data_IF_730222368878
#
_entry.id   IF_730222368878
#
_cell.length_a   1.000
_cell.length_b   1.000
_cell.length_c   1.000
_cell.angle_alpha   90.00
_cell.angle_beta   90.00
_cell.angle_gamma   90.00
#
_symmetry.space_group_name_H-M   'P 1'
#
loop_
_entity.id
_entity.type
_entity.pdbx_description
1 polymer ?
#
# COMPACT_ATOMS: atom_id res chain seq x y z
N UNK A 1 -45.32 -9.47 -86.80
CA UNK A 1 -43.90 -10.67 -86.56
C UNK A 1 -43.03 -9.57 -85.58
N UNK A 2 -43.20 -10.06 -84.29
CA UNK A 2 -43.66 -10.68 -83.53
C UNK A 2 -43.93 -10.09 -82.11
N UNK A 3 -45.23 -10.15 -81.69
CA UNK A 3 -45.58 -9.99 -80.33
C UNK A 3 -45.07 -10.73 -79.13
N UNK A 4 -44.01 -10.01 -78.23
CA UNK A 4 -43.71 -11.35 -76.79
C UNK A 4 -44.96 -10.57 -75.66
N UNK A 5 -45.19 -11.39 -75.72
CA UNK A 5 -46.43 -11.65 -74.00
C UNK A 5 -44.81 -12.28 -73.39
N UNK A 6 -44.78 -11.67 -72.37
CA UNK A 6 -43.82 -11.79 -71.45
C UNK A 6 -44.43 -12.44 -69.67
N UNK A 7 -44.75 -13.39 -69.50
CA UNK A 7 -45.63 -13.81 -68.33
C UNK A 7 -44.67 -13.61 -67.08
N UNK A 8 -45.23 -13.17 -66.08
CA UNK A 8 -44.35 -13.34 -65.29
C UNK A 8 -44.26 -14.18 -64.46
N UNK A 9 -43.23 -15.12 -64.16
CA UNK A 9 -42.87 -16.14 -63.17
C UNK A 9 -42.65 -15.64 -61.81
N UNK A 10 -43.82 -15.44 -60.61
CA UNK A 10 -43.85 -15.50 -59.41
C UNK A 10 -42.49 -16.31 -58.71
N UNK A 11 -41.03 -16.07 -58.44
CA UNK A 11 -40.36 -16.48 -57.75
C UNK A 11 -41.08 -17.41 -56.20
N UNK A 12 -40.82 -18.35 -55.54
CA UNK A 12 -41.54 -18.46 -54.40
C UNK A 12 -40.79 -17.74 -53.36
N UNK A 13 -41.53 -17.57 -52.03
CA UNK A 13 -41.01 -16.60 -51.27
C UNK A 13 -40.44 -17.34 -50.19
N UNK A 14 -39.14 -16.79 -50.03
CA UNK A 14 -38.13 -17.53 -48.70
C UNK A 14 -38.72 -17.16 -47.38
N UNK A 15 -38.99 -18.36 -46.71
CA UNK A 15 -39.65 -17.97 -45.41
C UNK A 15 -38.92 -17.16 -44.75
N UNK A 16 -39.12 -15.91 -44.38
CA UNK A 16 -38.31 -14.67 -43.43
C UNK A 16 -38.40 -15.21 -41.77
N UNK A 17 -37.19 -15.98 -41.85
CA UNK A 17 -36.88 -16.30 -39.92
C UNK A 17 -36.95 -14.92 -39.63
N UNK A 18 -37.76 -15.06 -38.50
CA UNK A 18 -38.00 -13.76 -37.78
C UNK A 18 -36.67 -14.59 -36.51
N UNK A 19 -36.03 -13.63 -36.09
CA UNK A 19 -35.06 -13.88 -35.22
C UNK A 19 -35.71 -14.31 -33.71
N UNK A 20 -35.07 -15.28 -32.94
CA UNK A 20 -36.08 -15.87 -31.89
C UNK A 20 -35.97 -14.80 -30.67
N UNK A 21 -37.18 -14.32 -29.92
CA UNK A 21 -37.23 -13.51 -29.08
C UNK A 21 -35.79 -13.80 -27.89
N UNK A 22 -34.78 -12.87 -27.39
CA UNK A 22 -33.99 -13.55 -26.09
C UNK A 22 -34.51 -14.21 -25.22
N UNK A 23 -34.09 -15.43 -24.88
CA UNK A 23 -34.47 -16.13 -23.20
C UNK A 23 -34.93 -15.00 -22.38
N UNK A 24 -36.09 -15.23 -21.31
CA UNK A 24 -35.99 -14.46 -20.33
C UNK A 24 -35.24 -14.17 -19.32
N UNK A 25 -34.81 -13.01 -18.76
CA UNK A 25 -33.89 -13.12 -17.75
C UNK A 25 -33.98 -13.92 -16.90
N UNK A 26 -33.28 -14.77 -16.48
CA UNK A 26 -33.34 -15.28 -14.90
C UNK A 26 -33.79 -14.37 -13.94
N UNK A 27 -34.76 -14.34 -12.94
CA UNK A 27 -34.66 -13.66 -12.06
C UNK A 27 -33.77 -12.87 -10.86
N UNK A 28 -33.97 -11.53 -10.99
CA UNK A 28 -33.16 -10.99 -10.53
C UNK A 28 -33.43 -10.65 -8.70
N UNK A 29 -32.35 -12.33 -8.19
CA UNK A 29 -32.80 -12.55 -6.71
C UNK A 29 -32.10 -10.84 -6.42
N UNK A 30 -33.38 -10.81 -5.28
CA UNK A 30 -32.45 -9.55 -4.69
C UNK A 30 -31.25 -9.90 -3.74
N UNK A 31 -30.12 -9.09 -4.24
CA UNK A 31 -29.07 -9.02 -3.18
C UNK A 31 -29.56 -8.57 -2.04
N UNK A 32 -29.19 -9.15 -1.13
CA UNK A 32 -28.96 -8.84 0.36
C UNK A 32 -28.25 -7.95 1.02
N UNK A 33 -29.08 -7.16 1.40
CA UNK A 33 -28.53 -5.61 1.73
C UNK A 33 -26.93 -5.97 2.23
N UNK A 34 -26.04 -4.72 2.28
CA UNK A 34 -24.53 -4.86 2.21
C UNK A 34 -24.38 -4.55 3.80
N UNK A 35 -23.87 -6.14 4.06
CA UNK A 35 -23.36 -6.27 5.53
C UNK A 35 -22.51 -5.05 6.06
N UNK A 36 -22.37 -4.20 6.75
CA UNK A 36 -21.49 -3.21 7.67
C UNK A 36 -21.08 -3.70 8.93
N UNK A 37 -19.61 -3.64 8.85
CA UNK A 37 -18.74 -3.96 10.11
C UNK A 37 -18.14 -3.03 10.19
N UNK A 38 -18.29 -2.82 12.17
CA UNK A 38 -17.45 -1.83 12.77
C UNK A 38 -16.95 -2.24 13.25
N UNK A 39 -15.41 -1.90 13.31
CA UNK A 39 -14.22 -2.29 13.83
C UNK A 39 -13.66 -1.68 15.26
N UNK A 40 -13.93 -1.99 16.75
CA UNK A 40 -13.77 -0.47 17.61
C UNK A 40 -12.95 -1.51 18.42
N UNK A 41 -11.84 -0.51 18.68
CA UNK A 41 -10.59 -1.00 19.98
C UNK A 41 -9.96 0.41 20.04
N UNK A 42 -8.83 0.20 21.01
CA UNK A 42 -7.73 1.80 21.35
C UNK A 42 -6.84 1.84 20.14
N UNK A 43 -5.65 3.17 20.36
CA UNK A 43 -4.86 3.19 19.68
C UNK A 43 -3.59 1.89 19.25
N UNK A 44 -3.57 1.18 18.32
CA UNK A 44 -2.80 -0.05 17.82
C UNK A 44 -3.12 -1.03 17.60
N UNK A 45 -4.56 -1.34 18.28
CA UNK A 45 -5.33 -2.82 18.54
C UNK A 45 -5.13 -3.46 16.95
N UNK A 46 -4.26 -3.07 16.24
CA UNK A 46 -4.66 -4.32 14.49
C UNK A 46 -5.62 -3.74 14.09
N UNK A 47 -6.53 -2.83 13.69
CA UNK A 47 -7.97 -3.24 13.40
C UNK A 47 -7.50 -2.76 11.96
N UNK A 48 -6.36 -1.60 11.73
CA UNK A 48 -6.40 -1.58 10.27
C UNK A 48 -5.56 -3.19 9.50
N UNK A 49 -5.09 -3.93 10.39
CA UNK A 49 -4.12 -5.03 9.95
C UNK A 49 -5.98 -5.94 10.01
N UNK A 50 -6.28 -6.08 10.30
CA UNK A 50 -7.79 -6.91 10.20
C UNK A 50 -8.77 -6.42 9.08
N UNK A 51 -8.65 -5.24 8.68
CA UNK A 51 -9.62 -4.87 7.56
C UNK A 51 -8.73 -5.15 6.35
N UNK A 52 -7.37 -4.90 6.23
CA UNK A 52 -6.38 -5.52 5.26
C UNK A 52 -6.56 -7.23 5.27
N UNK A 53 -6.54 -7.62 6.11
CA UNK A 53 -6.47 -9.61 6.40
C UNK A 53 -8.28 -9.80 5.72
N UNK A 54 -8.85 -9.22 6.11
CA UNK A 54 -10.24 -9.55 5.62
C UNK A 54 -10.53 -8.97 4.25
N UNK A 55 -10.26 -8.49 3.58
CA UNK A 55 -9.90 -8.01 2.06
C UNK A 55 -8.99 -8.89 1.09
N UNK A 56 -7.89 -9.38 1.93
CA UNK A 56 -7.33 -10.46 1.04
C UNK A 56 -7.72 -11.72 1.37
N UNK A 57 -8.61 -11.89 2.31
CA UNK A 57 -9.75 -13.42 2.59
C UNK A 57 -10.22 -13.33 1.13
N UNK A 58 -11.24 -12.22 1.16
CA UNK A 58 -12.29 -12.27 -0.04
C UNK A 58 -11.47 -12.16 -1.05
N UNK A 59 -9.92 -11.90 -1.41
CA UNK A 59 -9.90 -11.69 -2.88
C UNK A 59 -9.59 -10.46 -3.66
N UNK A 60 -9.92 -9.71 -2.70
CA UNK A 60 -9.93 -8.11 -3.04
C UNK A 60 -8.26 -7.92 -3.19
N UNK A 61 -8.02 -7.89 -4.79
CA UNK A 61 -6.75 -7.15 -5.55
C UNK A 61 -5.94 -5.40 -4.92
N UNK A 62 -5.38 -5.40 -3.83
CA UNK A 62 -5.06 -4.13 -3.80
C UNK A 62 -4.61 -3.03 -5.44
N UNK A 63 -5.24 -2.35 -5.70
CA UNK A 63 -5.42 -1.36 -6.85
C UNK A 63 -3.65 -0.64 -6.73
N UNK A 64 -3.36 -0.21 -7.82
CA UNK A 64 -1.79 0.76 -7.54
C UNK A 64 -1.95 1.62 -7.11
N UNK A 65 -3.03 2.68 -7.29
CA UNK A 65 -3.31 3.74 -6.28
C UNK A 65 -3.13 3.15 -4.54
N UNK A 66 -3.56 2.27 -3.96
CA UNK A 66 -3.63 1.78 -2.84
C UNK A 66 -2.22 0.69 -2.39
N UNK A 67 -2.33 0.73 -3.27
CA UNK A 67 -0.38 0.06 -3.26
C UNK A 67 0.99 1.30 -2.69
N UNK A 68 0.52 2.53 -3.59
CA UNK A 68 1.52 3.88 -3.52
C UNK A 68 1.06 4.16 -2.15
N UNK A 69 -0.15 4.44 -1.82
CA UNK A 69 -1.07 5.01 -0.28
C UNK A 69 -0.06 4.38 0.77
N UNK A 70 -0.02 2.62 0.92
CA UNK A 70 0.80 1.62 1.87
C UNK A 70 2.00 1.95 1.62
N UNK A 71 2.79 2.31 0.33
CA UNK A 71 4.25 2.69 0.66
C UNK A 71 4.51 3.53 1.20
N UNK A 72 3.83 4.63 0.88
CA UNK A 72 3.71 6.24 1.74
C UNK A 72 3.97 5.96 3.14
N UNK A 73 2.82 5.44 3.90
CA UNK A 73 2.53 4.99 5.29
C UNK A 73 3.54 3.86 5.82
N UNK A 74 4.11 3.38 5.15
CA UNK A 74 5.34 2.40 5.40
C UNK A 74 6.60 2.78 5.27
N UNK A 75 6.95 4.23 4.90
CA UNK A 75 8.15 5.44 4.32
C UNK A 75 7.83 6.08 5.44
N UNK A 76 7.10 6.38 6.13
CA UNK A 76 6.64 7.32 7.04
C UNK A 76 6.78 6.56 8.97
N UNK A 77 6.11 5.55 8.87
CA UNK A 77 6.44 4.43 9.68
C UNK A 77 7.86 4.41 10.38
N UNK A 78 8.71 4.36 9.06
CA UNK A 78 9.94 3.72 9.07
C UNK A 78 10.71 5.16 9.74
N UNK A 79 10.72 6.50 9.39
CA UNK A 79 11.42 7.86 9.12
C UNK A 79 10.52 7.97 11.25
N UNK A 80 9.29 7.95 11.15
CA UNK A 80 8.97 7.84 12.91
C UNK A 80 9.69 7.35 13.58
N UNK A 81 9.25 6.26 13.47
CA UNK A 81 10.20 5.24 14.34
C UNK A 81 11.86 5.38 14.55
N UNK A 82 12.48 5.91 13.23
CA UNK A 82 13.79 6.58 13.51
C UNK A 82 14.41 7.24 14.11
N UNK A 83 12.67 8.44 14.14
CA UNK A 83 12.96 9.61 15.28
C UNK A 83 12.81 9.83 16.27
N UNK A 84 11.93 8.31 16.41
CA UNK A 84 11.82 8.55 18.04
C UNK A 84 13.07 7.34 19.03
N UNK A 85 13.61 6.73 18.19
CA UNK A 85 15.04 6.39 18.57
C UNK A 85 15.96 7.19 18.82
N UNK A 86 16.53 8.24 17.87
CA UNK A 86 16.95 9.63 17.98
C UNK A 86 16.58 10.45 19.40
N UNK A 87 15.44 10.73 19.86
CA UNK A 87 15.39 11.45 20.67
C UNK A 87 15.63 10.26 21.94
N UNK A 88 14.95 8.76 21.66
CA UNK A 88 15.23 8.30 23.13
C UNK A 88 17.11 8.14 23.08
N UNK A 89 18.00 8.51 22.58
CA UNK A 89 19.51 8.18 22.76
C UNK A 89 19.46 9.75 23.33
N UNK A 90 19.08 11.17 23.06
CA UNK A 90 18.98 12.10 23.65
C UNK A 90 18.59 11.83 25.53
N UNK A 91 17.37 11.34 25.42
CA UNK A 91 16.93 11.16 26.62
C UNK A 91 17.78 9.82 27.35
N UNK A 92 18.18 9.17 27.12
CA UNK A 92 19.71 8.27 27.62
C UNK A 92 21.11 8.97 27.62
N UNK A 93 20.83 9.85 27.31
CA UNK A 93 22.28 11.03 27.14
C UNK A 93 23.58 10.19 26.33
N UNK A 94 22.72 9.49 25.22
CA UNK A 94 23.66 9.01 24.35
C UNK A 94 24.37 9.10 23.29
N UNK A 95 25.75 9.94 23.06
CA UNK A 95 25.92 10.37 21.76
C UNK A 95 26.37 9.51 20.78
N UNK A 96 26.20 10.35 19.53
CA UNK A 96 26.16 9.12 18.50
C UNK A 96 27.98 9.25 18.38
N UNK A 97 28.09 8.18 17.79
CA UNK A 97 29.14 7.52 18.04
C UNK A 97 30.47 8.50 16.64
N UNK A 98 29.71 8.83 15.72
CA UNK A 98 30.68 9.51 14.94
C UNK A 98 30.07 11.10 14.67
N UNK A 99 30.76 12.22 14.11
CA UNK A 99 30.67 13.51 13.77
C UNK A 99 29.55 13.23 12.75
N UNK A 100 29.49 12.27 11.62
CA UNK A 100 28.52 11.80 10.05
C UNK A 100 27.24 11.25 10.92
N UNK A 101 27.40 10.96 11.60
CA UNK A 101 26.38 9.97 12.73
C UNK A 101 25.62 11.35 13.02
N UNK A 102 26.30 11.97 13.97
CA UNK A 102 25.16 13.31 14.24
C UNK A 102 24.66 14.07 13.75
N UNK A 103 25.65 14.58 12.33
CA UNK A 103 24.84 15.29 11.25
C UNK A 103 23.73 14.56 10.49
N UNK A 104 23.53 13.38 10.49
CA UNK A 104 22.46 12.29 9.82
C UNK A 104 21.13 12.66 11.14
N UNK A 105 21.87 12.65 12.06
CA UNK A 105 21.01 12.93 13.27
C UNK A 105 19.83 14.10 13.22
N UNK A 106 20.79 14.87 13.03
CA UNK A 106 19.70 16.28 12.99
C UNK A 106 18.96 16.31 11.51
N UNK A 107 19.67 16.18 10.58
CA UNK A 107 19.08 15.56 9.12
C UNK A 107 17.59 15.09 9.30
N UNK A 108 17.75 14.00 9.75
CA UNK A 108 16.17 13.14 10.32
C UNK A 108 15.39 13.92 11.44
N UNK A 109 15.69 14.53 12.37
CA UNK A 109 15.13 14.96 13.36
C UNK A 109 14.47 16.41 12.78
N UNK A 110 15.14 17.13 12.04
CA UNK A 110 14.53 18.33 10.94
C UNK A 110 13.16 17.94 10.09
N UNK A 111 13.42 16.90 9.71
CA UNK A 111 13.16 16.03 8.73
C UNK A 111 11.14 15.96 9.12
N UNK A 112 10.24 16.61 9.00
CA UNK A 112 8.61 16.44 8.93
C UNK A 112 8.15 15.73 8.79
N UNK A 113 7.37 14.85 9.54
CA UNK A 113 6.21 14.06 9.14
C UNK A 113 5.56 13.74 8.25
N UNK A 114 5.05 15.48 8.04
CA UNK A 114 4.01 15.51 7.11
C UNK A 114 4.87 16.27 5.60
N UNK A 115 6.10 16.10 5.42
CA UNK A 115 6.54 16.49 4.25
C UNK A 115 6.62 15.18 3.57
N UNK A 116 6.10 14.38 3.96
CA UNK A 116 6.25 12.34 3.75
C UNK A 116 5.31 12.26 2.49
N UNK A 117 3.68 12.97 3.06
CA UNK A 117 2.99 12.65 2.77
C UNK A 117 2.16 13.16 1.12
N UNK A 118 3.15 13.90 0.39
CA UNK A 118 3.17 13.58 -1.53
C UNK A 118 3.81 12.48 -1.27
N UNK A 119 3.27 11.50 -2.34
CA UNK A 119 3.56 10.44 -3.18
C UNK A 119 4.65 11.08 -4.10
N UNK A 120 4.48 12.23 -4.90
CA UNK A 120 5.67 12.95 -5.59
C UNK A 120 6.74 13.49 -5.54
N UNK A 121 6.93 13.63 -3.88
CA UNK A 121 8.39 14.07 -3.22
C UNK A 121 9.10 12.92 -2.91
N UNK A 122 10.48 12.82 -4.08
CA UNK A 122 11.19 12.29 -4.33
C UNK A 122 12.06 11.70 -2.92
N UNK A 123 11.70 11.87 -1.66
CA UNK A 123 11.93 12.56 -0.51
C UNK A 123 12.69 10.68 -0.27
N UNK A 124 12.03 9.69 -0.10
CA UNK A 124 13.03 8.60 0.01
C UNK A 124 14.05 8.03 -1.04
N UNK A 125 15.08 8.73 -1.19
CA UNK A 125 16.28 8.26 -1.93
C UNK A 125 16.88 7.07 -1.29
N UNK A 126 18.45 6.75 -2.29
CA UNK A 126 18.97 5.81 -2.08
C UNK A 126 20.20 6.74 -1.27
N UNK A 127 20.10 8.24 -1.12
CA UNK A 127 20.92 8.34 0.20
C UNK A 127 20.19 8.29 1.81
N UNK A 128 19.11 8.85 1.95
CA UNK A 128 18.35 8.52 2.67
C UNK A 128 18.46 7.20 3.34
N UNK A 129 18.54 6.46 2.64
CA UNK A 129 18.68 4.85 2.97
C UNK A 129 19.59 4.10 3.97
N UNK A 130 20.36 5.25 2.63
CA UNK A 130 22.21 4.86 3.45
C UNK A 130 22.28 5.79 4.82
N UNK A 131 21.62 6.81 5.01
CA UNK A 131 21.82 7.51 6.27
C UNK A 131 21.22 6.61 7.21
N UNK A 132 19.99 6.04 7.39
CA UNK A 132 19.60 4.91 7.68
C UNK A 132 20.74 4.27 8.46
N UNK A 133 20.90 3.45 7.42
CA UNK A 133 21.31 2.05 7.42
C UNK A 133 22.37 2.38 8.68
N UNK A 134 23.60 3.32 8.13
CA UNK A 134 24.54 3.73 8.89
C UNK A 134 24.17 4.41 10.68
N UNK A 135 22.71 5.10 10.65
CA UNK A 135 22.40 5.38 12.04
C UNK A 135 22.05 3.95 12.93
N UNK A 136 21.36 3.13 12.03
CA UNK A 136 21.16 1.55 12.60
C UNK A 136 22.69 0.98 12.91
N UNK A 137 23.18 1.05 12.82
CA UNK A 137 24.80 0.13 13.00
C UNK A 137 25.24 1.38 14.23
N UNK A 138 24.99 2.42 14.79
CA UNK A 138 25.19 3.12 15.64
C UNK A 138 25.31 2.81 16.65
N UNK A 139 26.53 2.57 17.73
CA UNK A 139 26.31 2.11 19.23
C UNK A 139 25.17 2.29 20.17
N UNK A 140 24.80 3.54 19.94
CA UNK A 140 24.08 4.84 20.05
C UNK A 140 22.22 3.94 20.18
N UNK A 141 22.42 3.61 18.97
CA UNK A 141 21.10 3.27 18.29
C UNK A 141 20.84 1.96 19.17
N UNK A 142 21.87 1.04 18.94
CA UNK A 142 21.76 -0.18 19.17
C UNK A 142 21.13 -0.05 21.11
N UNK A 143 21.67 0.79 21.45
CA UNK A 143 21.56 0.42 23.01
C UNK A 143 20.24 0.78 23.35
N UNK A 144 19.81 1.79 22.31
CA UNK A 144 18.30 2.17 22.47
C UNK A 144 17.20 0.88 22.20
N UNK A 145 17.39 -0.14 20.97
CA UNK A 145 16.70 -0.90 21.06
C UNK A 145 16.68 -2.27 21.78
N UNK A 146 18.00 -2.18 22.37
CA UNK A 146 18.33 -3.25 23.53
C UNK A 146 16.68 -3.07 24.88
N UNK A 147 16.82 -0.84 24.67
CA UNK A 147 15.68 -0.95 26.01
C UNK A 147 14.29 -0.23 25.29
N UNK A 148 14.53 -1.24 23.92
CA UNK A 148 12.98 -0.60 23.25
C UNK A 148 11.71 -0.43 24.15
N UNK A 149 11.54 -1.36 25.02
CA UNK A 149 10.76 -1.34 25.76
C UNK A 149 10.02 -0.26 26.82
N UNK A 150 11.22 0.68 26.86
CA UNK A 150 11.04 2.07 27.59
C UNK A 150 10.59 3.61 26.51
N UNK A 151 10.77 2.80 25.10
CA UNK A 151 9.99 3.81 24.75
C UNK A 151 8.93 3.30 23.72
N UNK A 152 7.95 4.70 22.83
CA UNK A 152 7.18 4.25 22.25
C UNK A 152 7.71 3.91 20.67
N UNK A 153 8.32 2.49 20.47
CA UNK A 153 9.08 2.05 19.62
C UNK A 153 8.18 1.08 19.19
N UNK A 154 7.30 1.07 17.75
CA UNK A 154 6.81 0.11 16.83
C UNK A 154 7.99 -1.33 16.95
N UNK A 155 6.51 -2.55 17.41
CA UNK A 155 7.16 -3.41 17.25
C UNK A 155 7.61 -3.63 15.44
N UNK A 156 6.96 -2.96 14.63
CA UNK A 156 7.08 -3.78 13.30
C UNK A 156 8.61 -2.55 13.14
N UNK A 157 8.88 -1.93 13.54
CA UNK A 157 10.11 -1.24 13.24
C UNK A 157 11.52 -2.19 12.75
N UNK A 158 11.77 -3.12 13.56
CA UNK A 158 13.01 -4.25 13.28
C UNK A 158 12.59 -4.49 11.46
N UNK A 159 11.64 -5.02 11.38
CA UNK A 159 11.01 -5.63 10.32
C UNK A 159 11.55 -4.66 9.10
N UNK A 160 10.94 -3.57 8.90
CA UNK A 160 11.48 -2.38 8.17
C UNK A 160 12.64 -1.95 8.02
N UNK A 161 13.71 -1.91 9.49
CA UNK A 161 15.18 -1.67 9.50
C UNK A 161 15.49 -2.69 8.21
N UNK A 162 15.52 -3.84 9.07
CA UNK A 162 16.25 -4.79 7.72
C UNK A 162 15.30 -4.83 6.52
N UNK A 163 15.12 -4.72 6.10
CA UNK A 163 14.12 -4.84 4.38
C UNK A 163 14.30 -3.07 4.21
N UNK A 164 14.96 -2.24 4.33
CA UNK A 164 15.43 -0.70 4.08
C UNK A 164 15.69 -0.87 2.87
N UNK A 165 16.42 -1.47 2.03
CA UNK A 165 16.73 -1.73 0.63
C UNK A 165 15.71 -2.38 -0.35
N UNK A 166 14.41 -3.21 0.26
CA UNK A 166 13.55 -3.59 -0.61
C UNK A 166 12.47 -2.50 -0.84
N UNK A 167 12.65 -1.52 0.05
CA UNK A 167 11.77 -0.39 0.29
C UNK A 167 12.11 0.47 -0.24
N UNK A 168 13.45 1.16 -0.43
CA UNK A 168 14.03 1.51 -1.45
C UNK A 168 13.77 1.55 -2.81
N UNK A 169 13.56 0.55 -2.81
CA UNK A 169 13.23 -0.05 -4.72
C UNK A 169 11.82 0.81 -4.98
N UNK A 170 12.34 1.51 -6.37
CA UNK A 170 11.15 2.45 -6.81
C UNK A 170 10.11 1.33 -7.40
N UNK A 171 10.26 0.34 -7.67
CA UNK A 171 9.75 -1.11 -8.34
C UNK A 171 8.71 -1.45 -6.85
N UNK A 172 8.92 -1.30 -5.51
CA UNK A 172 8.75 -1.73 -4.46
C UNK A 172 7.36 -1.83 -4.33
N UNK A 173 6.14 -3.43 -4.42
CA UNK A 173 5.19 -3.78 -3.90
C UNK A 173 5.52 -4.33 -2.49
N UNK A 174 4.33 -3.57 -1.73
CA UNK A 174 4.46 -4.35 -0.64
C UNK A 174 4.07 -5.66 -0.63
N UNK A 175 4.75 -6.50 0.16
CA UNK A 175 3.76 -7.97 0.15
C UNK A 175 3.37 -8.12 1.31
N UNK A 176 2.32 -8.61 0.43
CA UNK A 176 1.01 -9.22 1.29
C UNK A 176 1.47 -10.21 2.41
N UNK A 177 2.69 -10.81 2.39
CA UNK A 177 3.02 -11.60 3.35
C UNK A 177 3.06 -11.32 4.97
N UNK A 178 2.36 -11.97 5.62
CA UNK A 178 2.29 -11.79 7.56
C UNK A 178 3.55 -12.17 8.40
#
# INVERSE_FOLDING_TARGET
>A
MFLFTGKRKSRPGCPVVLPLPPPPEPPVEPTPPPTKILLLGTFESGKSTIRIQTRLLFGHVFSTKEKIKIKVFIIRNIIENMRQMLRATQTLHLDMSTEENRQRKEKILAMHPRVLLNPKDDIWNETLVQDLEELLKDPAILQVLARRNEFIIHDCATYFFDHLHRIANKDYVPSMKI
#
